data_IF_027534753948
#
_entry.id   IF_027534753948
#
_cell.length_a   1.000
_cell.length_b   1.000
_cell.length_c   1.000
_cell.angle_alpha   90.00
_cell.angle_beta   90.00
_cell.angle_gamma   90.00
#
_symmetry.space_group_name_H-M   'P 1'
#
loop_
_entity.id
_entity.type
_entity.pdbx_description
1 polymer ?
#
# COMPACT_ATOMS: atom_id res chain seq x y z
N UNK A 1 -15.05 20.20 -14.62
CA UNK A 1 -14.31 19.20 -13.19
C UNK A 1 -13.18 19.78 -12.93
N UNK A 2 -13.06 20.53 -12.55
CA UNK A 2 -11.90 22.01 -12.01
C UNK A 2 -10.68 20.79 -11.34
N UNK A 3 -9.34 21.34 -12.47
CA UNK A 3 -8.21 20.33 -12.29
C UNK A 3 -6.90 21.44 -11.95
N UNK A 4 -7.74 23.11 -11.83
CA UNK A 4 -6.68 24.29 -11.59
C UNK A 4 -6.14 25.36 -10.79
N UNK A 5 -7.00 25.23 -9.64
CA UNK A 5 -6.46 25.67 -8.77
C UNK A 5 -6.30 24.93 -7.50
N UNK A 6 -5.39 24.12 -7.00
CA UNK A 6 -4.81 23.76 -6.62
C UNK A 6 -3.15 23.34 -6.56
N UNK A 7 -2.39 24.26 -7.97
CA UNK A 7 -1.22 23.56 -7.87
C UNK A 7 0.01 24.98 -7.39
N UNK A 8 -0.84 26.01 -6.61
CA UNK A 8 -0.30 27.17 -6.34
C UNK A 8 0.10 26.85 -4.86
N UNK A 9 1.28 26.16 -4.15
CA UNK A 9 1.47 26.62 -2.52
C UNK A 9 2.39 27.88 -3.00
N UNK A 10 1.44 29.10 -2.13
CA UNK A 10 2.35 30.43 -1.98
C UNK A 10 3.12 30.32 -0.43
N UNK A 11 4.66 30.21 -0.56
CA UNK A 11 5.36 30.90 0.56
C UNK A 11 5.28 31.97 0.71
N UNK A 12 5.17 32.77 2.09
CA UNK A 12 4.96 34.07 2.57
C UNK A 12 6.00 35.02 1.81
N UNK A 13 7.46 34.80 1.69
CA UNK A 13 8.49 34.99 1.50
C UNK A 13 8.84 35.94 -0.41
N UNK A 14 7.78 35.65 -0.91
CA UNK A 14 8.08 35.99 -2.44
C UNK A 14 9.15 36.12 -3.25
N UNK A 15 9.90 35.23 -2.81
CA UNK A 15 11.02 34.43 -3.80
C UNK A 15 11.42 33.15 -3.70
N UNK A 16 10.86 32.06 -4.60
CA UNK A 16 11.32 30.91 -4.12
C UNK A 16 11.16 30.15 -5.49
N UNK A 17 12.38 29.76 -6.01
CA UNK A 17 12.16 28.96 -6.91
C UNK A 17 11.64 27.41 -6.70
N UNK A 18 10.11 27.71 -6.69
CA UNK A 18 9.36 26.32 -6.27
C UNK A 18 9.85 24.90 -7.20
N UNK A 19 10.64 23.88 -7.00
CA UNK A 19 10.52 23.19 -8.38
C UNK A 19 9.72 21.44 -7.75
N UNK A 20 8.54 21.92 -8.82
CA UNK A 20 7.75 20.29 -8.49
C UNK A 20 8.58 19.53 -9.34
N UNK A 21 9.02 18.66 -8.76
CA UNK A 21 9.55 17.05 -9.11
C UNK A 21 8.24 15.98 -9.40
N UNK A 22 8.23 15.48 -9.93
CA UNK A 22 7.10 14.29 -10.58
C UNK A 22 7.95 13.19 -10.38
N UNK A 23 8.12 12.76 -9.16
CA UNK A 23 8.31 11.25 -9.78
C UNK A 23 7.31 10.14 -9.56
N UNK A 24 7.39 9.66 -11.08
CA UNK A 24 6.77 8.76 -11.92
C UNK A 24 6.86 7.28 -11.37
N UNK A 25 5.85 6.15 -11.66
CA UNK A 25 5.83 5.43 -11.05
C UNK A 25 6.82 4.30 -11.94
N UNK A 26 7.30 4.66 -13.26
CA UNK A 26 8.44 4.36 -13.78
C UNK A 26 9.89 4.52 -13.26
N UNK A 27 10.15 5.01 -12.24
CA UNK A 27 11.30 6.34 -11.35
C UNK A 27 11.62 4.53 -10.84
N UNK A 28 13.37 4.37 -10.95
CA UNK A 28 13.57 3.23 -10.34
C UNK A 28 13.40 3.46 -8.80
N UNK A 29 13.87 4.76 -8.24
CA UNK A 29 13.97 5.16 -6.71
C UNK A 29 12.35 4.13 -6.19
N UNK A 30 11.17 3.64 -6.71
CA UNK A 30 10.19 3.62 -6.18
C UNK A 30 10.30 2.25 -6.28
N UNK A 31 10.28 1.87 -5.31
CA UNK A 31 10.34 0.07 -4.97
C UNK A 31 8.89 -0.34 -4.79
N UNK A 32 8.39 -0.92 -6.12
CA UNK A 32 6.83 -0.70 -6.23
C UNK A 32 6.49 -0.03 -7.42
N UNK A 33 5.16 0.50 -7.59
CA UNK A 33 4.70 1.60 -8.45
C UNK A 33 3.53 2.71 -7.81
N UNK A 34 4.27 3.64 -7.46
CA UNK A 34 3.24 4.65 -7.10
C UNK A 34 4.09 6.02 -7.23
N UNK A 35 3.45 7.14 -7.02
CA UNK A 35 3.67 8.16 -7.86
C UNK A 35 4.11 9.54 -6.52
N UNK A 36 5.11 9.96 -6.80
CA UNK A 36 5.55 10.78 -5.63
C UNK A 36 5.51 12.71 -6.13
N UNK A 37 4.62 13.43 -5.92
CA UNK A 37 5.01 14.72 -6.22
C UNK A 37 5.75 15.30 -5.08
N UNK A 38 6.81 16.19 -5.58
CA UNK A 38 7.71 16.42 -4.47
C UNK A 38 8.01 18.09 -4.54
N UNK A 39 7.08 19.24 -3.46
CA UNK A 39 7.74 20.54 -4.28
C UNK A 39 9.05 20.52 -3.55
N UNK A 40 9.98 21.27 -3.93
CA UNK A 40 11.58 21.53 -3.01
C UNK A 40 11.94 22.58 -3.54
N UNK A 41 12.51 23.26 -2.02
CA UNK A 41 13.56 24.70 -2.47
C UNK A 41 14.56 23.90 -1.93
N UNK A 42 15.84 24.26 -3.07
CA UNK A 42 17.26 23.82 -3.04
C UNK A 42 17.18 22.59 -3.11
N UNK A 43 17.72 22.39 -1.69
CA UNK A 43 17.52 20.68 -1.39
C UNK A 43 16.56 19.98 -0.47
N UNK A 44 15.56 20.90 -0.23
CA UNK A 44 14.31 21.00 1.32
C UNK A 44 13.35 20.57 0.63
N UNK A 45 12.82 19.34 1.06
CA UNK A 45 11.40 19.38 0.85
C UNK A 45 10.38 19.85 1.29
N UNK A 46 9.75 20.59 1.09
CA UNK A 46 8.90 21.31 1.42
C UNK A 46 7.27 20.67 1.41
N UNK A 47 7.28 19.78 0.58
CA UNK A 47 5.68 19.14 0.36
C UNK A 47 6.01 18.08 -0.14
N UNK A 48 5.22 16.85 -0.08
CA UNK A 48 5.01 15.69 -0.61
C UNK A 48 3.56 15.27 -0.53
N UNK A 49 3.51 15.06 -1.90
CA UNK A 49 1.77 14.59 -2.12
C UNK A 49 2.33 12.70 -2.58
N UNK A 50 1.56 12.13 -2.01
CA UNK A 50 1.75 10.08 -2.52
C UNK A 50 0.26 9.90 -3.15
N UNK A 51 0.49 9.69 -4.71
CA UNK A 51 -0.60 9.05 -5.12
C UNK A 51 -0.31 7.28 -5.25
N UNK A 52 -1.15 6.68 -4.38
CA UNK A 52 -1.72 5.55 -4.12
C UNK A 52 -2.10 4.61 -4.87
N UNK A 53 -2.16 3.30 -5.04
CA UNK A 53 -3.32 2.58 -5.85
C UNK A 53 -3.12 1.87 -6.79
N UNK A 54 -2.03 2.26 -7.34
CA UNK A 54 -1.55 1.57 -8.99
C UNK A 54 -1.78 0.30 -8.76
N UNK A 55 -1.29 -0.64 -8.11
CA UNK A 55 -1.54 -1.64 -7.53
C UNK A 55 -2.88 -2.36 -6.78
N UNK A 56 -3.85 -1.23 -6.90
CA UNK A 56 -5.18 -1.87 -6.13
C UNK A 56 -5.92 -2.53 -7.12
N UNK A 57 -5.78 -4.07 -6.74
CA UNK A 57 -6.31 -5.21 -7.13
C UNK A 57 -8.31 -5.71 -6.25
N UNK A 58 -8.30 -4.92 -6.02
CA UNK A 58 -9.67 -5.34 -5.20
C UNK A 58 -10.14 -6.95 -4.72
N UNK A 59 -8.72 -6.96 -4.19
CA UNK A 59 -8.22 -8.38 -3.36
C UNK A 59 -9.49 -8.73 -2.24
N UNK A 60 -9.67 -7.41 -1.56
CA UNK A 60 -11.16 -8.11 -0.86
C UNK A 60 -12.52 -8.29 -1.36
N UNK A 61 -12.83 -7.37 -2.47
CA UNK A 61 -13.89 -8.09 -3.37
C UNK A 61 -13.84 -9.40 -4.14
N UNK A 62 -12.49 -9.97 -4.17
CA UNK A 62 -12.70 -11.44 -4.96
C UNK A 62 -12.34 -12.27 -4.02
N UNK A 63 -12.55 -11.92 -2.85
CA UNK A 63 -12.12 -13.03 -1.66
C UNK A 63 -14.16 -13.28 -1.13
N UNK A 64 -14.53 -12.11 -1.75
CA UNK A 64 -15.93 -12.50 -1.27
C UNK A 64 -16.79 -13.84 -2.13
N UNK A 65 -16.25 -13.61 -3.65
CA UNK A 65 -16.72 -14.96 -4.54
C UNK A 65 -16.18 -16.25 -4.30
N UNK A 66 -14.95 -16.59 -3.51
CA UNK A 66 -14.30 -17.48 -3.24
C UNK A 66 -15.04 -18.20 -1.75
N UNK A 67 -14.28 -19.34 -1.98
CA UNK A 67 -14.35 -20.10 -0.76
C UNK A 67 -13.03 -19.64 0.32
N UNK A 68 -13.54 -20.48 1.40
CA UNK A 68 -12.34 -19.82 2.76
C UNK A 68 -10.98 -20.25 2.14
N UNK A 69 -10.75 -21.76 1.86
CA UNK A 69 -9.76 -22.41 1.37
C UNK A 69 -9.33 -22.07 0.50
N UNK A 70 -9.80 -21.44 -1.01
CA UNK A 70 -9.15 -20.39 -2.17
C UNK A 70 -8.16 -19.25 -1.82
N UNK A 71 -8.92 -18.42 -0.72
CA UNK A 71 -8.72 -17.53 -0.42
C UNK A 71 -7.65 -16.98 0.09
N UNK A 72 -6.89 -18.22 1.09
CA UNK A 72 -5.50 -18.35 1.68
C UNK A 72 -4.54 -17.82 0.72
N UNK A 73 -4.56 -18.02 -1.10
CA UNK A 73 -3.82 -18.37 -2.01
C UNK A 73 -3.63 -16.63 -2.53
N UNK A 74 -4.72 -16.13 -1.71
CA UNK A 74 -5.00 -14.63 -2.35
C UNK A 74 -4.01 -13.80 -0.72
N UNK A 75 -4.40 -13.69 0.34
CA UNK A 75 -3.64 -13.60 1.37
C UNK A 75 -2.12 -13.19 0.64
N UNK A 76 -1.34 -14.60 0.47
CA UNK A 76 0.02 -14.65 0.02
C UNK A 76 0.48 -13.28 -0.71
N UNK A 77 -0.58 -12.75 -1.33
CA UNK A 77 -0.06 -11.87 -2.39
C UNK A 77 -0.57 -10.10 -2.14
N UNK A 78 -1.04 -10.36 -0.90
CA UNK A 78 -0.99 -8.73 0.00
C UNK A 78 0.45 -8.39 0.35
N UNK A 79 0.79 -9.13 1.11
CA UNK A 79 2.74 -8.38 1.73
C UNK A 79 3.62 -9.69 0.62
N UNK A 80 4.25 -9.28 -0.64
CA UNK A 80 5.28 -9.64 -1.27
C UNK A 80 6.65 -10.47 -0.50
N UNK A 81 7.07 -9.28 1.03
CA UNK A 81 8.01 -10.02 1.76
C UNK A 81 7.97 -11.12 2.82
N UNK A 82 6.81 -11.00 3.25
CA UNK A 82 5.97 -11.40 4.20
C UNK A 82 5.16 -12.51 4.30
N UNK A 83 5.16 -13.31 2.89
CA UNK A 83 3.63 -13.96 2.86
C UNK A 83 3.12 -14.65 3.30
N UNK A 84 3.89 -15.69 4.33
CA UNK A 84 3.42 -16.26 5.03
C UNK A 84 2.71 -15.97 6.35
N UNK A 85 3.28 -14.66 6.95
CA UNK A 85 2.37 -13.96 7.91
C UNK A 85 1.40 -13.21 7.51
N UNK A 86 0.73 -13.16 6.12
CA UNK A 86 -0.71 -12.64 6.00
C UNK A 86 -1.26 -13.88 5.98
N UNK A 87 -0.98 -15.18 4.87
CA UNK A 87 -1.84 -16.46 5.38
C UNK A 87 -1.40 -16.78 6.51
N UNK A 88 -0.58 -16.98 7.47
CA UNK A 88 -0.99 -17.31 8.71
C UNK A 88 -2.14 -16.42 9.97
N UNK A 89 -2.32 -15.15 9.66
CA UNK A 89 -2.91 -14.13 9.90
C UNK A 89 -4.22 -14.47 9.76
N UNK A 90 -4.40 -15.00 8.36
CA UNK A 90 -6.36 -15.21 7.68
C UNK A 90 -6.39 -16.76 8.41
N UNK A 91 -5.66 -17.76 8.22
CA UNK A 91 -5.91 -19.13 8.75
C UNK A 91 -6.49 -18.93 9.98
N UNK A 92 -5.70 -18.54 11.03
CA UNK A 92 -6.12 -17.99 12.23
C UNK A 92 -7.28 -17.52 12.62
N UNK A 93 -7.79 -16.40 11.71
CA UNK A 93 -9.03 -15.79 11.95
C UNK A 93 -9.94 -16.73 11.61
N UNK A 94 -10.22 -17.86 10.41
CA UNK A 94 -10.85 -18.61 9.95
C UNK A 94 -11.26 -19.41 11.11
N UNK A 95 -10.16 -19.97 11.54
CA UNK A 95 -10.18 -21.35 12.57
C UNK A 95 -10.60 -20.66 14.18
N UNK A 96 -10.49 -19.08 14.58
CA UNK A 96 -11.40 -19.02 15.09
C UNK A 96 -12.93 -18.70 15.34
N UNK A 97 -13.22 -18.01 13.91
CA UNK A 97 -14.33 -18.13 13.70
C UNK A 97 -15.03 -19.21 13.48
N UNK A 98 -14.34 -20.39 13.03
CA UNK A 98 -14.92 -21.35 12.65
C UNK A 98 -15.10 -22.53 14.26
N UNK A 99 -14.16 -21.85 15.20
CA UNK A 99 -14.22 -22.74 17.05
C UNK A 99 -13.50 -23.99 16.86
N UNK A 100 -12.24 -24.17 15.61
CA UNK A 100 -11.77 -25.25 15.37
C UNK A 100 -10.51 -24.81 16.27
N UNK A 101 -10.42 -26.02 17.36
CA UNK A 101 -9.43 -26.44 17.75
C UNK A 101 -7.81 -26.95 16.98
N UNK A 102 -6.81 -26.58 16.94
CA UNK A 102 -5.91 -27.15 16.39
C UNK A 102 -5.21 -27.35 17.47
N UNK A 103 -4.61 -28.97 16.99
CA UNK A 103 -3.37 -29.58 17.51
C UNK A 103 -2.55 -29.15 18.13
N UNK A 104 -2.06 -28.98 19.23
CA UNK A 104 -0.65 -28.32 20.15
C UNK A 104 0.51 -28.80 19.15
N UNK A 105 0.97 -29.67 18.59
CA UNK A 105 1.98 -30.11 17.98
C UNK A 105 2.07 -29.01 16.20
N UNK A 106 0.93 -28.72 15.84
CA UNK A 106 0.90 -27.61 14.75
C UNK A 106 0.88 -25.99 15.49
N UNK A 107 0.39 -25.99 16.06
CA UNK A 107 0.45 -24.67 16.93
C UNK A 107 1.97 -23.72 17.07
N UNK A 108 3.00 -25.36 17.42
CA UNK A 108 4.06 -24.97 18.09
C UNK A 108 5.48 -24.64 16.81
N UNK A 109 4.76 -23.61 15.88
CA UNK A 109 5.86 -22.98 14.93
C UNK A 109 5.85 -21.93 15.42
N UNK A 110 5.66 -20.93 16.66
CA UNK A 110 6.30 -20.00 17.71
C UNK A 110 7.69 -20.54 18.35
#
# INVERSE_FOLDING_TARGET
MKISEQSRVVTPDGDALDLMVNMGPQHPSTHGVFRLLIWIDGEKVIRSESHIGYLHRGSEKISEGEQYSQVVTLFYRLDYVSNLNCEWAYVLAVEKLMQIQVPREQSTLE
#
